data_IF_739547769235
#
_entry.id   IF_739547769235
#
_cell.length_a   1.000
_cell.length_b   1.000
_cell.length_c   1.000
_cell.angle_alpha   90.00
_cell.angle_beta   90.00
_cell.angle_gamma   90.00
#
_symmetry.space_group_name_H-M   'P 1'
#
loop_
_entity.id
_entity.type
_entity.pdbx_description
1 polymer ?
#
# COMPACT_ATOMS: atom_id res chain seq x y z
N UNK A 1 -33.86 -49.51 1.70
CA UNK A 1 -33.24 -48.71 0.82
C UNK A 1 -34.18 -48.87 -0.15
N UNK A 2 -35.14 -47.33 0.09
CA UNK A 2 -36.14 -46.99 -0.84
C UNK A 2 -35.07 -45.42 -1.94
N UNK A 3 -35.29 -45.29 -2.81
CA UNK A 3 -36.23 -45.60 -3.74
C UNK A 3 -35.87 -44.99 -5.54
N UNK A 4 -36.76 -45.13 -6.45
CA UNK A 4 -36.86 -44.71 -7.57
C UNK A 4 -36.36 -43.44 -8.03
N UNK A 5 -36.09 -43.14 -9.58
CA UNK A 5 -36.66 -43.32 -10.66
C UNK A 5 -36.56 -42.49 -11.77
N UNK A 6 -36.16 -41.93 -12.80
CA UNK A 6 -36.27 -42.11 -14.02
C UNK A 6 -36.49 -40.23 -14.36
N UNK A 7 -36.53 -39.67 -15.61
CA UNK A 7 -36.11 -39.58 -16.69
C UNK A 7 -35.38 -38.64 -17.62
N UNK A 8 -35.00 -39.09 -18.79
CA UNK A 8 -35.31 -38.34 -20.38
C UNK A 8 -34.72 -37.12 -20.55
N UNK A 9 -34.43 -36.16 -21.40
CA UNK A 9 -33.76 -36.33 -23.21
C UNK A 9 -33.50 -35.79 -23.40
N UNK A 10 -32.15 -35.98 -24.41
CA UNK A 10 -32.67 -35.91 -25.85
C UNK A 10 -32.93 -34.38 -26.17
N UNK A 11 -31.34 -34.07 -26.72
CA UNK A 11 -31.65 -32.96 -28.17
C UNK A 11 -30.18 -32.97 -28.78
N UNK A 12 -30.22 -32.87 -30.37
CA UNK A 12 -29.24 -32.38 -31.13
C UNK A 12 -29.10 -31.24 -31.37
N UNK A 13 -28.11 -31.27 -31.77
CA UNK A 13 -27.47 -30.03 -32.99
C UNK A 13 -28.55 -29.02 -33.29
N UNK A 14 -28.26 -28.09 -33.76
CA UNK A 14 -28.73 -27.14 -35.04
C UNK A 14 -27.42 -26.47 -35.35
N UNK A 15 -26.89 -26.09 -36.32
CA UNK A 15 -25.86 -25.33 -37.04
C UNK A 15 -27.05 -24.64 -37.84
N UNK A 16 -27.07 -23.35 -38.19
CA UNK A 16 -26.76 -22.85 -39.78
C UNK A 16 -26.52 -21.06 -39.29
N UNK A 17 -25.88 -20.39 -39.38
CA UNK A 17 -25.25 -20.03 -40.86
C UNK A 17 -26.43 -18.77 -41.21
N UNK A 18 -25.74 -17.92 -41.55
CA UNK A 18 -25.97 -16.84 -42.15
C UNK A 18 -26.50 -15.36 -42.16
N UNK A 19 -25.73 -14.25 -42.20
CA UNK A 19 -26.08 -12.95 -42.26
C UNK A 19 -24.75 -12.10 -41.99
N UNK A 20 -23.94 -12.00 -43.13
CA UNK A 20 -23.03 -11.11 -43.01
C UNK A 20 -23.36 -9.72 -43.22
N UNK A 21 -23.13 -8.80 -42.32
CA UNK A 21 -22.83 -6.90 -42.94
C UNK A 21 -21.90 -6.44 -41.80
N UNK A 22 -21.47 -6.06 -42.35
CA UNK A 22 -19.96 -4.67 -42.26
C UNK A 22 -20.32 -3.96 -43.15
N UNK A 23 -19.41 -3.12 -42.86
CA UNK A 23 -19.12 -2.11 -41.79
C UNK A 23 -20.16 -0.66 -41.67
N UNK A 24 -19.60 -0.01 -40.86
CA UNK A 24 -19.18 1.90 -40.90
C UNK A 24 -19.57 2.28 -39.75
N UNK A 25 -18.35 2.92 -39.09
CA UNK A 25 -18.45 4.42 -38.34
C UNK A 25 -19.42 4.52 -36.97
N UNK A 26 -18.49 4.97 -36.05
CA UNK A 26 -18.01 6.71 -35.71
C UNK A 26 -17.71 5.73 -34.69
N UNK A 27 -16.45 7.01 -34.20
CA UNK A 27 -15.86 7.56 -33.01
C UNK A 27 -16.66 7.59 -32.03
N UNK A 28 -17.19 7.15 -30.58
CA UNK A 28 -17.06 7.99 -29.44
C UNK A 28 -15.93 7.49 -28.52
N UNK A 29 -15.09 8.47 -28.31
CA UNK A 29 -14.05 9.13 -27.18
C UNK A 29 -14.72 9.12 -26.41
N UNK A 30 -14.87 7.83 -25.74
CA UNK A 30 -15.25 7.35 -24.41
C UNK A 30 -14.29 8.53 -23.10
N UNK A 31 -14.93 9.66 -22.94
CA UNK A 31 -14.39 10.69 -22.03
C UNK A 31 -14.31 9.28 -20.44
N UNK A 32 -13.12 9.27 -20.10
CA UNK A 32 -12.50 9.22 -18.89
C UNK A 32 -13.46 9.49 -18.16
N UNK A 33 -14.51 8.65 -17.42
CA UNK A 33 -15.12 8.68 -16.06
C UNK A 33 -13.90 9.63 -15.16
N UNK A 34 -13.88 10.83 -15.67
CA UNK A 34 -13.55 10.77 -13.51
C UNK A 34 -13.81 10.19 -12.78
N UNK A 35 -13.04 9.38 -11.95
CA UNK A 35 -13.67 8.77 -11.10
C UNK A 35 -13.19 9.42 -10.34
N UNK A 36 -14.63 10.10 -9.73
CA UNK A 36 -14.40 11.24 -8.51
C UNK A 36 -13.51 10.59 -7.00
N UNK A 37 -12.58 10.55 -6.99
CA UNK A 37 -11.77 10.31 -5.92
C UNK A 37 -12.24 10.82 -4.73
N UNK A 38 -12.62 10.22 -3.94
CA UNK A 38 -13.53 10.73 -2.37
C UNK A 38 -12.15 11.62 -2.33
N UNK A 39 -13.17 13.41 -1.93
CA UNK A 39 -12.13 14.03 -1.25
C UNK A 39 -11.29 13.76 -0.12
N UNK A 40 -11.51 12.94 0.62
CA UNK A 40 -10.45 12.17 1.63
C UNK A 40 -9.70 11.79 1.43
N UNK A 41 -9.58 10.97 0.38
CA UNK A 41 -8.41 10.60 -0.25
C UNK A 41 -7.15 11.56 -0.47
N UNK A 42 -7.15 12.51 -1.15
CA UNK A 42 -6.44 13.22 -1.84
C UNK A 42 -5.99 13.80 -0.18
N UNK A 43 -6.96 14.64 0.17
CA UNK A 43 -6.22 15.12 1.64
C UNK A 43 -5.25 13.94 1.70
N UNK A 44 -5.73 12.74 2.39
CA UNK A 44 -4.98 11.39 3.14
C UNK A 44 -3.54 11.87 2.53
N UNK A 45 -3.59 11.83 1.10
CA UNK A 45 -2.26 11.18 0.21
C UNK A 45 -1.38 13.27 0.70
N UNK A 46 -2.11 13.92 0.58
CA UNK A 46 -1.44 14.77 0.72
C UNK A 46 -0.37 15.00 2.09
N UNK A 47 -1.42 14.77 2.95
CA UNK A 47 -0.81 14.65 4.39
C UNK A 47 0.57 13.38 4.66
N UNK A 48 -0.19 12.46 3.53
CA UNK A 48 1.51 11.70 3.68
C UNK A 48 2.50 12.18 3.09
N UNK A 49 2.39 12.89 1.94
CA UNK A 49 3.41 13.35 1.14
C UNK A 49 4.13 14.35 2.18
N UNK A 50 3.38 15.08 2.90
CA UNK A 50 4.24 16.15 3.69
C UNK A 50 5.03 15.36 5.20
N UNK A 51 4.44 14.30 5.77
CA UNK A 51 4.76 13.35 6.64
C UNK A 51 6.58 12.85 5.68
N UNK A 52 6.10 12.14 4.65
CA UNK A 52 7.63 11.61 4.04
C UNK A 52 8.47 13.10 3.29
N UNK A 53 7.95 13.96 3.38
CA UNK A 53 9.05 15.12 3.33
C UNK A 53 9.73 15.41 4.49
N UNK A 54 9.14 15.73 5.55
CA UNK A 54 9.67 15.65 7.40
C UNK A 54 10.62 14.53 7.50
N UNK A 55 10.08 13.62 6.87
CA UNK A 55 10.79 12.20 7.44
C UNK A 55 12.48 12.37 6.79
N UNK A 56 12.25 12.85 5.16
CA UNK A 56 13.43 12.66 4.61
C UNK A 56 14.67 13.90 5.28
N UNK A 57 14.15 15.21 5.76
CA UNK A 57 14.66 16.15 6.11
C UNK A 57 15.63 15.68 7.31
N UNK A 58 14.24 14.69 8.17
CA UNK A 58 14.83 14.45 9.05
C UNK A 58 15.98 13.04 9.51
N UNK A 59 16.14 12.43 7.88
CA UNK A 59 16.90 11.38 7.80
C UNK A 59 18.44 11.92 7.58
N UNK A 60 18.21 12.98 6.80
CA UNK A 60 19.44 13.88 6.11
C UNK A 60 20.15 14.79 7.72
N UNK A 61 18.97 15.23 8.62
CA UNK A 61 19.93 15.65 10.24
C UNK A 61 20.70 14.35 10.62
N UNK A 62 19.57 13.32 10.58
CA UNK A 62 20.50 11.99 11.16
C UNK A 62 21.58 11.43 10.62
N UNK A 63 21.41 11.87 9.37
CA UNK A 63 23.26 11.32 8.56
C UNK A 63 23.87 12.33 8.87
N UNK A 64 23.68 13.65 8.92
CA UNK A 64 25.05 14.63 9.79
C UNK A 64 25.46 14.84 10.65
N UNK A 65 24.39 14.16 11.27
CA UNK A 65 24.45 14.52 12.87
C UNK A 65 23.36 13.44 13.81
N UNK A 66 24.44 12.24 13.63
CA UNK A 66 23.84 10.96 14.48
C UNK A 66 24.00 11.54 15.76
N UNK A 67 22.60 11.53 16.25
CA UNK A 67 22.16 11.67 18.09
C UNK A 67 21.01 11.37 18.69
N UNK A 68 21.31 11.10 19.68
CA UNK A 68 19.62 10.72 20.17
C UNK A 68 18.27 11.35 19.98
N UNK A 69 18.82 12.47 20.23
CA UNK A 69 17.39 13.42 19.84
C UNK A 69 16.55 13.46 18.52
N UNK A 70 17.71 13.37 17.37
CA UNK A 70 17.26 13.22 16.02
C UNK A 70 16.87 12.19 15.64
N UNK A 71 17.51 11.21 16.35
CA UNK A 71 16.59 10.08 16.52
C UNK A 71 14.81 9.60 16.87
N UNK A 72 14.85 10.44 17.42
CA UNK A 72 13.37 10.57 18.61
C UNK A 72 12.69 11.04 17.34
N UNK A 73 13.66 12.34 16.94
CA UNK A 73 12.48 13.62 15.93
C UNK A 73 12.26 12.36 14.64
N UNK A 74 12.88 11.47 14.26
CA UNK A 74 13.05 10.91 13.24
C UNK A 74 11.67 9.50 13.63
N UNK A 75 11.71 8.76 14.75
CA UNK A 75 11.08 8.25 15.14
C UNK A 75 9.49 8.54 15.68
N UNK A 76 9.47 10.15 15.72
CA UNK A 76 8.06 10.80 15.90
C UNK A 76 7.68 11.21 14.39
N UNK A 77 8.23 11.30 13.62
CA UNK A 77 7.60 10.91 12.03
C UNK A 77 7.17 10.23 11.53
N UNK A 78 7.92 8.87 12.11
CA UNK A 78 7.73 7.23 11.57
C UNK A 78 5.96 6.78 12.41
N UNK A 79 6.05 7.45 13.51
CA UNK A 79 4.74 7.04 14.43
C UNK A 79 3.51 7.75 13.89
N UNK A 80 3.26 9.30 13.73
CA UNK A 80 2.65 9.99 12.63
C UNK A 80 2.55 8.57 11.37
N UNK A 81 3.08 8.75 10.41
CA UNK A 81 2.99 7.38 9.46
C UNK A 81 2.82 6.60 9.51
N UNK A 82 2.76 6.16 10.91
CA UNK A 82 2.03 4.74 11.59
C UNK A 82 0.56 4.77 11.66
N UNK A 83 0.20 5.47 12.50
CA UNK A 83 -1.24 6.47 12.67
C UNK A 83 -1.58 6.44 11.67
N UNK A 84 -1.79 7.20 10.43
CA UNK A 84 -2.33 7.50 9.24
C UNK A 84 -2.60 6.02 8.29
N UNK A 85 -1.31 5.20 8.54
CA UNK A 85 -1.96 3.61 7.92
C UNK A 85 -2.75 2.98 8.95
N UNK A 86 -3.02 3.48 9.88
CA UNK A 86 -3.96 2.36 11.21
C UNK A 86 -5.04 2.92 10.50
N UNK A 87 -5.69 4.42 10.53
CA UNK A 87 -6.72 5.35 10.38
C UNK A 87 -6.92 4.70 8.79
N UNK A 88 -6.29 4.78 7.95
CA UNK A 88 -6.89 4.11 6.30
C UNK A 88 -7.11 2.69 6.56
N UNK A 89 -6.35 1.63 7.20
CA UNK A 89 -6.68 0.41 7.21
C UNK A 89 -8.18 0.28 8.38
N UNK A 90 -8.63 1.14 9.43
CA UNK A 90 -9.98 1.26 9.97
C UNK A 90 -11.00 1.82 8.47
N UNK A 91 -10.74 2.52 8.02
CA UNK A 91 -12.33 2.93 7.05
C UNK A 91 -11.95 1.64 5.93
N UNK A 92 -11.30 1.12 5.49
CA UNK A 92 -11.13 0.08 4.36
C UNK A 92 -11.86 -0.90 4.76
N UNK A 93 -12.09 -1.13 5.99
CA UNK A 93 -12.68 -2.26 6.75
C UNK A 93 -11.80 -4.02 6.41
N UNK A 94 -10.34 -3.66 5.90
CA UNK A 94 -9.70 -4.42 5.61
C UNK A 94 -8.77 -5.09 6.09
N UNK A 95 -9.23 -4.95 7.74
CA UNK A 95 -8.64 -5.42 8.55
C UNK A 95 -8.62 -7.32 8.18
N UNK A 96 -9.11 -8.38 7.73
CA UNK A 96 -8.95 -9.33 7.37
C UNK A 96 -8.21 -10.16 6.46
N UNK A 97 -7.65 -9.16 5.26
CA UNK A 97 -7.34 -10.21 4.31
C UNK A 97 -5.70 -9.38 3.83
N UNK A 98 -5.72 -7.87 4.17
CA UNK A 98 -3.92 -7.12 3.70
C UNK A 98 -3.49 -6.94 5.03
N UNK A 99 -4.06 -7.34 6.12
CA UNK A 99 -3.25 -7.45 7.77
C UNK A 99 -1.90 -8.20 7.94
N UNK A 100 -2.04 -9.14 7.39
CA UNK A 100 -0.98 -10.15 7.04
C UNK A 100 0.39 -9.11 6.57
N UNK A 101 0.23 -8.72 5.18
CA UNK A 101 1.31 -8.13 5.03
C UNK A 101 1.55 -6.67 5.54
N UNK A 102 0.11 -5.95 6.09
CA UNK A 102 0.31 -4.87 6.59
C UNK A 102 1.34 -5.32 7.77
N UNK A 103 0.90 -5.83 8.88
CA UNK A 103 1.37 -6.06 9.96
C UNK A 103 3.07 -6.63 9.66
N UNK A 104 3.80 -7.44 8.67
CA UNK A 104 5.12 -7.70 8.25
C UNK A 104 5.57 -6.33 8.30
N UNK A 105 5.14 -5.46 7.39
CA UNK A 105 5.45 -4.64 6.78
C UNK A 105 5.54 -3.23 8.63
N UNK A 106 4.58 -3.16 9.12
CA UNK A 106 4.45 -2.43 10.52
C UNK A 106 5.84 -3.30 11.33
N UNK A 107 5.94 -4.47 11.80
CA UNK A 107 7.12 -4.77 12.41
C UNK A 107 8.57 -4.60 11.64
N UNK A 108 8.41 -4.44 10.64
CA UNK A 108 9.65 -4.46 9.99
C UNK A 108 9.95 -3.49 10.46
N UNK A 109 9.55 -1.97 10.02
CA UNK A 109 9.46 -0.19 10.23
C UNK A 109 9.92 -0.23 11.99
N UNK A 110 9.07 -1.46 12.96
CA UNK A 110 9.50 -1.33 14.49
C UNK A 110 10.80 -1.87 14.41
N UNK A 111 11.29 -3.24 13.78
CA UNK A 111 12.47 -3.70 13.90
C UNK A 111 13.41 -2.73 13.50
N UNK A 112 13.35 -2.29 12.34
CA UNK A 112 14.42 -1.23 11.67
C UNK A 112 14.36 -0.04 12.79
N UNK A 113 13.64 1.04 13.43
CA UNK A 113 14.24 1.88 14.49
C UNK A 113 14.68 0.94 15.66
N UNK A 114 14.46 -0.11 16.19
CA UNK A 114 15.34 -0.70 17.50
C UNK A 114 16.59 -0.85 16.89
N UNK A 115 16.77 -1.15 15.62
CA UNK A 115 17.75 -1.55 15.31
C UNK A 115 19.24 -0.49 14.86
N UNK A 116 18.48 0.71 14.63
CA UNK A 116 19.34 2.30 14.83
C UNK A 116 19.98 2.65 15.91
N UNK A 117 18.95 2.65 16.97
CA UNK A 117 19.01 2.56 18.17
C UNK A 117 20.48 2.34 18.70
N UNK A 118 20.29 0.62 18.39
CA UNK A 118 21.44 -0.20 18.27
C UNK A 118 23.03 0.45 17.78
N UNK A 119 22.40 1.03 16.43
CA UNK A 119 23.69 1.03 15.29
C UNK A 119 24.42 2.96 15.93
N UNK A 120 23.29 3.89 16.33
CA UNK A 120 23.66 4.90 17.26
C UNK A 120 24.72 4.81 18.38
N UNK A 121 24.08 3.80 19.44
CA UNK A 121 25.04 3.39 20.23
C UNK A 121 26.44 2.67 20.01
N UNK A 122 26.69 1.95 18.97
CA UNK A 122 27.78 1.83 18.60
C UNK A 122 28.30 2.36 17.41
N UNK A 123 29.34 3.19 17.37
CA UNK A 123 30.44 3.61 16.78
C UNK A 123 29.74 4.13 15.51
N UNK A 124 28.79 4.83 15.22
CA UNK A 124 28.33 5.55 14.09
C UNK A 124 28.62 5.00 12.69
N UNK A 125 27.99 3.32 12.28
CA UNK A 125 28.18 3.26 10.63
C UNK A 125 27.03 3.71 10.44
N UNK A 126 27.55 5.05 9.85
CA UNK A 126 26.52 5.87 8.75
C UNK A 126 25.82 4.88 8.14
N UNK A 127 26.48 4.53 6.96
CA UNK A 127 26.08 3.59 5.88
C UNK A 127 24.46 2.20 6.04
N UNK A 128 24.76 1.63 8.07
CA UNK A 128 23.98 1.17 8.08
C UNK A 128 22.74 1.91 8.48
N UNK A 129 22.99 3.25 9.30
CA UNK A 129 22.03 4.01 9.33
C UNK A 129 20.93 4.25 8.56
N UNK A 130 22.06 4.71 6.99
CA UNK A 130 21.30 5.06 6.04
C UNK A 130 20.49 3.90 5.17
N UNK A 131 21.36 3.00 5.68
CA UNK A 131 20.37 1.78 4.61
C UNK A 131 19.03 1.15 5.57
N UNK A 132 18.73 1.09 6.96
CA UNK A 132 17.64 1.15 7.86
C UNK A 132 16.56 2.15 7.72
N UNK A 133 17.36 3.44 7.03
CA UNK A 133 16.14 4.49 6.71
C UNK A 133 15.14 4.20 5.71
N UNK A 134 16.27 3.92 4.90
CA UNK A 134 15.54 3.73 3.19
C UNK A 134 14.89 2.48 3.21
N UNK A 135 15.34 0.93 4.00
CA UNK A 135 14.28 0.24 4.27
C UNK A 135 12.82 0.57 5.30
N UNK A 136 13.06 1.22 6.20
CA UNK A 136 11.64 2.06 6.64
C UNK A 136 11.22 2.59 5.65
N UNK A 137 11.36 3.78 5.74
CA UNK A 137 11.02 4.36 4.07
C UNK A 137 9.99 3.93 3.27
N UNK A 138 10.83 2.55 2.27
CA UNK A 138 9.85 1.43 1.60
C UNK A 138 8.86 0.95 2.06
N UNK A 139 9.16 0.68 3.89
CA UNK A 139 7.92 -0.43 3.70
C UNK A 139 6.60 1.09 4.47
N UNK A 140 6.98 1.76 4.60
CA UNK A 140 5.98 3.14 4.57
C UNK A 140 4.95 3.27 3.64
N UNK A 141 5.87 3.46 2.36
CA UNK A 141 5.70 3.85 0.90
C UNK A 141 4.86 2.25 0.62
N UNK A 142 5.39 0.87 1.02
CA UNK A 142 4.11 0.04 0.53
C UNK A 142 3.37 -0.01 1.38
N UNK A 143 2.95 0.33 2.76
CA UNK A 143 1.71 0.90 3.22
C UNK A 143 1.22 1.98 2.87
N UNK A 144 1.20 2.59 2.54
CA UNK A 144 0.67 3.99 1.45
C UNK A 144 0.15 3.75 0.51
N UNK A 145 0.70 2.94 -0.40
CA UNK A 145 0.83 3.08 -1.83
C UNK A 145 -0.86 2.21 -2.45
#
# INVERSE_FOLDING_TARGET
MSGNLSPEVGLAQRFSAEGISAPLGKSSKGKGKAVERPFGEDLIKAQSDQLFKRLDEVADKLFRFPSQRVLEEYKGVVRELLQQVQGMLQVRQEFSMTSGAAFRLITRVHEGLSQMEKVLSREAKRVKLMKLANDIKGCLVSLLA
#
